data_IF_376877301320
#
_entry.id   IF_376877301320
#
_cell.length_a   1.000
_cell.length_b   1.000
_cell.length_c   1.000
_cell.angle_alpha   90.00
_cell.angle_beta   90.00
_cell.angle_gamma   90.00
#
_symmetry.space_group_name_H-M   'P 1'
#
loop_
_entity.id
_entity.type
_entity.pdbx_description
1 polymer ?
#
# COMPACT_ATOMS: atom_id res chain seq x y z
N UNK A 1 20.43 14.89 -13.21
CA UNK A 1 19.38 15.43 -12.02
C UNK A 1 19.66 14.99 -10.84
N UNK A 2 19.88 16.31 -9.63
CA UNK A 2 19.96 15.87 -8.15
C UNK A 2 18.50 15.29 -7.52
N UNK A 3 18.47 14.15 -7.29
CA UNK A 3 17.89 13.20 -6.48
C UNK A 3 17.48 14.32 -4.79
N UNK A 4 16.88 15.30 -4.29
CA UNK A 4 17.02 15.54 -3.53
C UNK A 4 16.21 14.19 -2.20
N UNK A 5 16.84 13.86 -1.80
CA UNK A 5 16.79 13.11 -0.40
C UNK A 5 16.84 13.61 0.97
N UNK A 6 15.52 13.27 1.58
CA UNK A 6 14.73 13.85 2.95
C UNK A 6 14.65 13.19 3.77
N UNK A 7 16.02 12.77 4.73
CA UNK A 7 16.59 12.38 5.49
C UNK A 7 15.23 12.55 6.84
N UNK A 8 14.13 12.18 6.87
CA UNK A 8 13.04 12.25 8.60
C UNK A 8 14.08 11.89 10.06
N UNK A 9 14.87 11.53 9.66
CA UNK A 9 15.39 10.72 11.49
C UNK A 9 14.49 9.74 11.80
N UNK A 10 13.79 9.06 11.42
CA UNK A 10 13.17 8.11 11.85
C UNK A 10 13.52 6.62 10.65
N UNK A 11 14.50 6.32 10.25
CA UNK A 11 14.80 5.70 8.87
C UNK A 11 13.97 5.44 7.73
N UNK A 12 12.85 6.12 7.62
CA UNK A 12 12.25 6.57 6.31
C UNK A 12 12.52 7.78 5.48
N UNK A 13 13.09 7.32 3.97
CA UNK A 13 13.65 8.10 3.06
C UNK A 13 13.11 8.74 2.27
N UNK A 14 12.09 9.74 1.61
CA UNK A 14 11.15 10.14 0.50
C UNK A 14 12.08 10.50 -0.51
N UNK A 15 12.02 9.88 -1.28
CA UNK A 15 12.82 10.09 -2.72
C UNK A 15 12.59 10.93 -3.89
N UNK A 16 11.00 11.01 -3.96
CA UNK A 16 10.28 11.85 -4.69
C UNK A 16 9.04 12.25 -4.58
N UNK A 17 8.52 13.11 -4.58
CA UNK A 17 7.50 13.84 -4.05
C UNK A 17 6.70 14.71 -5.63
N UNK A 18 6.33 13.93 -6.12
CA UNK A 18 5.61 15.07 -7.32
C UNK A 18 4.05 14.67 -6.35
N UNK A 19 3.25 15.79 -6.94
CA UNK A 19 2.11 15.94 -5.46
C UNK A 19 0.99 15.09 -5.65
N UNK A 20 1.06 14.70 -4.55
CA UNK A 20 -0.50 13.52 -4.24
C UNK A 20 -1.26 14.27 -3.91
N UNK A 21 -1.90 15.42 -4.83
CA UNK A 21 -3.19 16.45 -4.63
C UNK A 21 -4.52 15.86 -4.56
N UNK A 22 -4.72 14.88 -5.18
CA UNK A 22 -6.25 14.87 -5.55
C UNK A 22 -6.45 13.06 -5.35
N UNK A 23 -5.74 12.46 -4.94
CA UNK A 23 -5.93 10.56 -5.14
C UNK A 23 -6.12 10.68 -3.33
N UNK A 24 -4.68 11.24 -3.01
CA UNK A 24 -4.10 11.18 -1.35
C UNK A 24 -5.67 12.66 -0.96
N UNK A 25 -6.11 13.50 -1.07
CA UNK A 25 -6.97 14.14 -0.91
C UNK A 25 -8.33 13.04 -0.51
N UNK A 26 -8.42 12.22 -0.91
CA UNK A 26 -9.26 11.17 -0.27
C UNK A 26 -8.97 10.08 0.91
N UNK A 27 -7.61 10.10 0.59
CA UNK A 27 -6.94 9.42 1.73
C UNK A 27 -6.35 10.57 2.84
N UNK A 28 -7.39 10.72 3.88
CA UNK A 28 -7.21 11.94 4.80
C UNK A 28 -6.66 13.07 4.48
N UNK A 29 -6.90 13.76 5.62
CA UNK A 29 -6.52 15.36 5.63
C UNK A 29 -4.88 15.31 6.32
N UNK A 30 -4.76 13.93 7.22
CA UNK A 30 -4.03 13.96 8.23
C UNK A 30 -2.82 13.79 7.14
N UNK A 31 -2.47 13.12 6.36
CA UNK A 31 -1.21 13.28 5.45
C UNK A 31 -0.73 14.96 5.12
N UNK A 32 -1.63 15.59 4.74
CA UNK A 32 -1.52 17.22 4.30
C UNK A 32 -0.50 17.73 5.13
N UNK A 33 -1.00 17.76 6.73
CA UNK A 33 0.03 18.27 7.42
C UNK A 33 1.19 17.74 7.83
N UNK A 34 1.52 16.63 7.62
CA UNK A 34 2.98 16.11 7.30
C UNK A 34 3.81 17.09 6.61
N UNK A 35 3.15 17.64 4.99
CA UNK A 35 3.88 17.79 4.16
C UNK A 35 4.26 20.08 4.27
N UNK A 36 3.44 20.15 5.34
CA UNK A 36 3.46 21.98 5.87
C UNK A 36 4.85 22.24 6.44
N UNK A 37 5.70 21.55 6.72
CA UNK A 37 7.22 22.10 7.49
C UNK A 37 7.97 21.49 7.03
N UNK A 38 8.19 21.28 5.95
CA UNK A 38 9.38 21.14 5.28
C UNK A 38 9.42 21.18 3.52
N UNK A 39 8.78 22.11 2.76
CA UNK A 39 8.37 21.94 1.80
C UNK A 39 8.88 23.65 1.16
N UNK A 40 10.28 24.12 1.38
CA UNK A 40 10.77 25.24 0.58
C UNK A 40 10.98 25.10 -0.51
N UNK A 41 10.65 24.98 -2.02
CA UNK A 41 11.04 25.31 -3.24
C UNK A 41 11.31 24.01 -3.30
N UNK A 42 10.12 23.45 -4.72
CA UNK A 42 10.55 22.22 -5.74
C UNK A 42 9.78 22.99 -7.50
N UNK A 43 11.01 23.14 -7.86
CA UNK A 43 10.63 23.52 -9.06
C UNK A 43 9.74 21.85 -9.63
N UNK A 44 8.32 22.76 -10.26
CA UNK A 44 7.52 22.03 -10.57
C UNK A 44 7.96 21.26 -12.12
N UNK A 45 8.44 19.73 -12.37
CA UNK A 45 8.23 19.10 -13.63
C UNK A 45 7.29 18.50 -14.03
N UNK A 46 6.89 19.22 -15.34
CA UNK A 46 5.87 18.64 -16.31
C UNK A 46 5.47 17.10 -16.21
N UNK A 47 5.65 16.62 -15.54
CA UNK A 47 5.27 14.83 -15.20
C UNK A 47 4.06 14.43 -14.51
N UNK A 48 3.30 13.43 -15.27
CA UNK A 48 1.99 13.15 -14.44
C UNK A 48 1.92 13.05 -12.70
N UNK A 49 1.15 13.56 -11.78
CA UNK A 49 1.34 13.84 -10.27
C UNK A 49 1.29 12.80 -9.17
N UNK A 50 1.02 11.20 -9.68
CA UNK A 50 0.58 10.43 -8.91
C UNK A 50 1.81 9.68 -8.19
N UNK A 51 2.73 10.06 -8.50
CA UNK A 51 4.16 8.90 -8.12
C UNK A 51 4.95 9.24 -6.60
N UNK A 52 4.76 8.63 -5.76
CA UNK A 52 5.61 8.85 -4.34
C UNK A 52 6.58 7.49 -4.61
N UNK A 53 7.61 7.33 -3.99
CA UNK A 53 8.81 6.95 -3.89
C UNK A 53 9.09 6.87 -2.51
N UNK A 54 9.16 6.11 -1.50
CA UNK A 54 9.86 5.65 0.21
C UNK A 54 10.64 4.83 0.31
N UNK A 55 12.01 5.19 0.96
CA UNK A 55 12.82 3.95 1.17
C UNK A 55 12.57 3.76 2.82
N UNK A 56 12.44 2.70 3.39
CA UNK A 56 12.62 1.94 4.75
C UNK A 56 13.73 1.51 4.46
N UNK A 57 14.49 1.89 5.93
CA UNK A 57 16.14 1.61 5.77
C UNK A 57 16.21 -0.10 6.82
N UNK A 58 15.08 -0.52 7.68
CA UNK A 58 14.34 -1.66 8.24
C UNK A 58 12.96 -1.16 8.18
N UNK A 59 13.04 -2.67 9.15
CA UNK A 59 11.87 -3.65 9.30
C UNK A 59 10.97 -2.79 10.18
N UNK A 60 11.51 -1.75 11.36
CA UNK A 60 10.93 -0.95 11.82
C UNK A 60 10.23 0.36 11.04
N UNK A 61 10.76 1.04 10.49
CA UNK A 61 10.74 1.85 9.17
C UNK A 61 9.47 1.42 8.41
N UNK A 62 9.51 0.50 7.46
CA UNK A 62 8.45 -0.42 7.46
C UNK A 62 7.46 -0.37 7.96
N UNK A 63 6.93 -1.14 8.91
CA UNK A 63 5.85 -0.89 10.66
C UNK A 63 5.60 0.56 11.02
N UNK A 64 5.91 1.72 10.62
CA UNK A 64 5.67 2.79 10.87
C UNK A 64 5.12 3.56 9.32
N UNK A 65 5.56 2.75 8.19
CA UNK A 65 4.94 3.45 7.12
C UNK A 65 3.25 2.61 6.58
N UNK A 66 3.61 0.95 7.54
CA UNK A 66 2.34 0.38 7.68
C UNK A 66 1.04 1.56 8.47
N UNK A 67 1.70 1.89 9.54
CA UNK A 67 0.51 2.54 10.67
C UNK A 67 0.56 4.21 10.31
N UNK A 68 1.44 4.65 8.94
CA UNK A 68 1.12 5.73 8.00
C UNK A 68 -0.37 5.33 7.36
N UNK A 69 -0.44 4.21 6.58
CA UNK A 69 -1.02 3.96 5.35
C UNK A 69 -2.61 3.83 6.33
N UNK A 70 -2.45 2.78 7.16
CA UNK A 70 -3.49 2.57 8.28
C UNK A 70 -4.54 3.81 8.28
N UNK A 71 -3.52 4.96 8.95
CA UNK A 71 -4.31 6.04 9.25
C UNK A 71 -4.78 6.89 8.31
N UNK A 72 -4.71 6.53 6.82
CA UNK A 72 -5.03 7.04 5.25
C UNK A 72 -5.96 6.59 4.67
N UNK A 73 -5.95 5.01 4.92
CA UNK A 73 -7.19 4.10 4.50
C UNK A 73 -8.81 4.44 5.18
N UNK A 74 -9.25 4.04 3.82
CA UNK A 74 -10.92 3.83 4.22
C UNK A 74 -11.44 2.53 4.16
N UNK A 75 -12.85 2.67 4.67
CA UNK A 75 -13.71 1.30 4.62
C UNK A 75 -13.80 1.37 2.58
N UNK A 76 -13.44 0.49 1.61
CA UNK A 76 -13.86 0.76 0.37
C UNK A 76 -12.25 0.94 -0.09
N UNK A 77 -11.42 0.55 0.56
CA UNK A 77 -10.12 1.03 0.15
C UNK A 77 -9.60 -0.18 -0.37
N UNK A 78 -8.73 -0.69 -1.75
CA UNK A 78 -8.54 -1.50 -2.28
C UNK A 78 -6.59 -0.95 -2.16
N UNK A 79 -5.94 -2.03 -2.10
CA UNK A 79 -4.40 -1.97 -1.86
C UNK A 79 -3.84 -3.05 -3.11
N UNK A 80 -3.09 -2.35 -4.01
CA UNK A 80 -2.51 -3.73 -4.61
C UNK A 80 -0.81 -3.62 -4.65
N UNK A 81 -0.63 -4.82 -3.93
CA UNK A 81 0.78 -5.09 -2.93
C UNK A 81 1.74 -6.14 -4.06
N UNK A 82 2.63 -5.12 -5.04
CA UNK A 82 3.55 -6.43 -5.89
C UNK A 82 4.86 -6.80 -5.60
N UNK A 83 5.52 -7.55 -6.17
CA UNK A 83 7.04 -7.96 -5.63
C UNK A 83 7.37 -8.51 -5.26
N UNK A 84 8.49 -8.77 -5.58
CA UNK A 84 9.05 -10.50 -5.62
C UNK A 84 9.27 -11.01 -4.33
N UNK A 85 9.23 -12.43 -4.71
CA UNK A 85 9.36 -13.19 -3.12
C UNK A 85 10.35 -12.82 -2.28
N UNK A 86 9.75 -12.21 -1.06
CA UNK A 86 10.35 -11.95 -0.04
C UNK A 86 10.52 -10.27 0.13
N UNK A 87 9.98 -9.37 -0.44
CA UNK A 87 9.92 -8.22 -0.87
C UNK A 87 9.64 -7.64 0.24
N UNK A 88 8.55 -7.80 1.09
CA UNK A 88 7.87 -7.55 2.24
C UNK A 88 6.35 -7.18 2.51
N UNK A 89 5.47 -7.56 1.27
CA UNK A 89 4.37 -7.66 0.90
C UNK A 89 3.62 -7.77 2.08
N UNK A 90 3.50 -9.14 2.89
CA UNK A 90 3.06 -9.59 4.00
C UNK A 90 3.38 -8.86 5.39
N UNK A 91 4.73 -8.01 5.17
CA UNK A 91 5.18 -7.53 6.46
C UNK A 91 4.34 -5.99 6.61
N UNK A 92 4.01 -5.34 5.31
CA UNK A 92 3.35 -4.22 5.52
C UNK A 92 2.16 -4.70 5.19
N UNK A 93 1.48 -5.68 4.83
CA UNK A 93 -0.24 -6.08 5.14
C UNK A 93 -0.05 -6.29 7.09
N UNK A 94 1.10 -6.97 7.25
CA UNK A 94 0.58 -6.93 9.19
C UNK A 94 0.97 -5.60 9.73
N UNK A 95 1.74 -4.76 9.20
CA UNK A 95 1.91 -3.12 10.10
C UNK A 95 0.88 -2.35 9.99
N UNK A 96 0.04 -2.67 9.06
CA UNK A 96 -0.92 -2.13 8.54
C UNK A 96 -2.47 -2.62 9.20
N UNK A 97 -2.45 -3.83 9.46
CA UNK A 97 -3.20 -4.95 10.47
C UNK A 97 -3.02 -4.31 11.68
N UNK A 98 -1.74 -4.28 12.42
CA UNK A 98 -1.72 -4.42 13.82
C UNK A 98 -1.90 -2.26 13.90
N UNK A 99 -1.79 -1.36 13.14
CA UNK A 99 -2.48 -0.42 13.40
C UNK A 99 -3.66 0.25 13.19
N UNK A 100 -4.17 -0.84 12.53
CA UNK A 100 -6.17 -0.70 12.31
C UNK A 100 -6.51 -1.72 13.99
N UNK A 101 -5.99 -1.67 14.77
CA UNK A 101 -5.99 -2.58 15.77
C UNK A 101 -6.24 -4.16 15.54
N UNK A 102 -5.95 -4.84 14.87
CA UNK A 102 -6.09 -6.84 14.53
C UNK A 102 -4.92 -6.82 14.65
N UNK A 103 -5.20 -8.14 15.88
CA UNK A 103 -4.40 -9.52 16.45
C UNK A 103 -3.36 -10.03 15.12
N UNK A 104 -2.62 -9.18 15.40
CA UNK A 104 -1.39 -9.66 14.51
C UNK A 104 -0.82 -11.46 14.49
N UNK A 105 -0.80 -11.93 16.03
CA UNK A 105 -0.41 -13.38 15.61
C UNK A 105 -1.32 -14.02 14.75
N UNK A 106 -2.11 -14.08 13.80
CA UNK A 106 -2.88 -14.58 12.80
C UNK A 106 -2.81 -13.73 11.21
N UNK A 107 -1.78 -13.00 11.03
CA UNK A 107 -1.72 -12.16 10.05
C UNK A 107 -0.63 -12.78 9.51
N UNK A 108 -0.68 -13.80 8.34
CA UNK A 108 0.28 -14.25 7.68
C UNK A 108 -0.19 -14.41 6.09
N UNK A 109 0.81 -14.49 4.98
CA UNK A 109 0.55 -14.80 3.71
C UNK A 109 -0.55 -15.78 3.84
N UNK A 110 -1.91 -15.73 2.91
CA UNK A 110 -2.39 -16.50 3.04
C UNK A 110 -2.54 -17.25 1.37
N UNK A 111 -1.08 -17.82 1.42
CA UNK A 111 -0.54 -18.40 0.14
C UNK A 111 -1.49 -19.47 -0.19
N UNK A 112 -2.28 -20.38 0.29
CA UNK A 112 -2.75 -21.43 0.85
C UNK A 112 -3.99 -21.61 0.16
N UNK A 113 -4.85 -20.62 1.22
CA UNK A 113 -6.28 -20.47 1.38
C UNK A 113 -6.76 -19.29 0.29
N UNK A 114 -5.87 -18.41 -0.10
CA UNK A 114 -6.16 -17.20 -1.27
C UNK A 114 -6.71 -16.31 -0.82
N UNK A 115 -7.31 -16.01 0.70
CA UNK A 115 -7.99 -15.04 0.75
C UNK A 115 -7.89 -15.29 2.75
N UNK A 116 -7.68 -14.30 3.27
CA UNK A 116 -7.94 -14.07 4.86
C UNK A 116 -9.14 -12.99 5.30
N UNK A 117 -9.42 -13.16 6.02
CA UNK A 117 -10.61 -12.25 6.51
C UNK A 117 -10.04 -11.88 7.82
N UNK A 118 -10.47 -10.47 8.35
CA UNK A 118 -9.58 -10.27 9.46
C UNK A 118 -10.70 -8.65 10.44
N UNK A 119 -11.73 -9.11 10.84
CA UNK A 119 -12.44 -8.32 11.48
C UNK A 119 -12.78 -8.08 12.64
N UNK A 120 -11.77 -7.97 13.41
CA UNK A 120 -11.75 -7.30 15.09
C UNK A 120 -10.58 -6.00 14.71
N UNK A 121 -10.33 -5.67 13.44
CA UNK A 121 -9.93 -3.56 13.68
C UNK A 121 -10.89 -2.85 13.67
N UNK A 122 -10.43 -1.69 13.15
CA UNK A 122 -11.15 -0.56 13.41
C UNK A 122 -11.90 -0.25 11.70
N UNK A 123 -11.36 -1.46 10.79
CA UNK A 123 -12.03 -1.83 9.21
C UNK A 123 -11.60 -3.16 9.03
N UNK A 124 -12.32 -3.84 8.80
CA UNK A 124 -12.81 -5.40 8.45
C UNK A 124 -11.45 -5.14 6.99
N UNK A 125 -10.75 -5.71 7.29
CA UNK A 125 -9.77 -6.70 6.11
C UNK A 125 -9.84 -7.99 5.76
N UNK A 126 -9.50 -7.60 3.84
CA UNK A 126 -9.51 -8.82 3.32
C UNK A 126 -8.93 -8.77 2.62
N UNK A 127 -7.61 -10.12 3.00
CA UNK A 127 -6.30 -10.19 2.61
C UNK A 127 -6.30 -11.87 1.79
N UNK A 128 -5.73 -10.78 0.66
CA UNK A 128 -5.48 -11.99 -0.79
C UNK A 128 -4.20 -11.78 -1.22
N UNK A 129 -3.73 -13.23 -1.29
CA UNK A 129 -2.53 -13.23 -1.78
C UNK A 129 -2.52 -14.31 -3.38
N UNK A 130 -2.33 -13.66 -4.65
CA UNK A 130 -2.61 -14.04 -5.33
C UNK A 130 -1.80 -15.72 -6.22
N UNK A 131 -0.53 -15.13 -5.56
CA UNK A 131 1.02 -16.00 -5.80
C UNK A 131 0.43 -17.09 -6.74
N UNK A 132 -0.37 -18.02 -5.98
CA UNK A 132 -1.01 -19.37 -6.52
C UNK A 132 -1.66 -19.61 -7.49
N UNK A 133 -2.45 -18.68 -8.07
CA UNK A 133 -3.85 -18.65 -8.82
C UNK A 133 -2.99 -18.17 -10.26
N UNK A 134 -3.90 -19.77 -11.23
CA UNK A 134 -3.51 -19.78 -12.43
C UNK A 134 -3.90 -18.53 -13.40
N UNK A 135 -5.54 -18.56 -13.36
CA UNK A 135 -5.84 -17.43 -13.90
C UNK A 135 -6.97 -16.20 -13.45
N UNK A 136 -7.53 -15.58 -13.62
CA UNK A 136 -8.22 -14.50 -13.19
C UNK A 136 -9.74 -14.67 -12.55
N UNK A 137 -9.68 -16.24 -13.35
CA UNK A 137 -11.11 -17.04 -13.02
C UNK A 137 -11.26 -17.89 -11.81
N UNK A 138 -10.12 -18.36 -10.90
CA UNK A 138 -9.74 -18.51 -9.70
C UNK A 138 -10.40 -17.45 -8.35
N UNK A 139 -9.62 -16.65 -9.14
CA UNK A 139 -9.28 -15.17 -8.47
C UNK A 139 -10.99 -14.56 -7.92
N UNK A 140 -11.98 -14.50 -9.40
CA UNK A 140 -13.87 -14.62 -9.01
C UNK A 140 -13.97 -15.81 -8.51
N UNK A 141 -13.69 -16.85 -8.69
CA UNK A 141 -14.08 -17.89 -8.55
C UNK A 141 -14.29 -17.97 -6.42
N UNK A 142 -13.37 -17.73 -5.93
CA UNK A 142 -12.96 -17.68 -4.84
C UNK A 142 -14.59 -16.57 -3.79
N UNK A 143 -15.26 -15.49 -4.77
CA UNK A 143 -15.63 -14.54 -4.95
C UNK A 143 -14.97 -13.27 -4.50
N UNK A 144 -13.99 -13.47 -4.69
CA UNK A 144 -13.03 -12.09 -4.32
C UNK A 144 -13.73 -10.17 -4.67
N UNK A 145 -14.67 -10.48 -5.91
CA UNK A 145 -15.47 -9.33 -6.18
C UNK A 145 -16.40 -8.75 -5.43
N UNK A 146 -17.03 -9.90 -4.80
CA UNK A 146 -17.61 -9.26 -3.21
C UNK A 146 -16.88 -8.44 -2.33
N UNK A 147 -15.76 -8.38 -1.86
CA UNK A 147 -14.61 -7.80 -1.36
C UNK A 147 -14.51 -6.19 -1.90
N UNK A 148 -14.01 -6.87 -3.40
CA UNK A 148 -12.91 -5.20 -4.17
C UNK A 148 -13.93 -4.29 -4.51
N UNK A 149 -15.04 -4.46 -4.39
CA UNK A 149 -16.46 -3.93 -4.33
C UNK A 149 -16.95 -3.27 -3.78
N UNK A 150 -17.25 -3.97 -2.41
CA UNK A 150 -17.54 -3.60 -1.25
C UNK A 150 -17.39 -2.10 -0.66
N UNK A 151 -18.31 -1.38 0.18
CA UNK A 151 -17.64 -0.28 0.22
C UNK A 151 -17.00 -0.17 1.88
N UNK A 152 -17.38 -1.76 2.45
CA UNK A 152 -17.11 -1.78 3.73
C UNK A 152 -15.76 -2.83 4.16
N UNK A 153 -15.02 -3.03 3.02
CA UNK A 153 -13.73 -3.91 3.13
C UNK A 153 -12.42 -2.81 3.37
N UNK A 154 -11.45 -3.47 3.96
CA UNK A 154 -9.96 -2.63 2.79
C UNK A 154 -9.40 -3.93 2.40
N UNK A 155 -9.31 -4.15 1.28
CA UNK A 155 -8.77 -5.07 0.53
C UNK A 155 -7.61 -4.91 0.33
N UNK A 156 -6.42 -6.05 1.00
CA UNK A 156 -4.83 -5.92 0.42
C UNK A 156 -4.97 -7.03 -0.06
N UNK A 157 -4.13 -6.56 -1.16
CA UNK A 157 -4.00 -7.96 -2.19
C UNK A 157 -2.57 -7.66 -2.46
N UNK A 158 -2.03 -9.01 -1.69
CA UNK A 158 -0.75 -9.26 -2.48
C UNK A 158 -0.47 -10.04 -3.82
N UNK A 159 0.35 -9.96 -4.98
CA UNK A 159 0.86 -9.94 -6.21
C UNK A 159 -0.12 -9.66 -6.91
N UNK A 160 -0.76 -8.26 -7.18
CA UNK A 160 -2.22 -7.87 -7.15
C UNK A 160 -2.00 -7.76 -8.77
N UNK A 161 -0.81 -7.82 -9.33
CA UNK A 161 -0.65 -7.72 -11.06
C UNK A 161 -0.74 -8.82 -11.62
N UNK A 162 -0.98 -10.02 -11.35
CA UNK A 162 -1.83 -11.36 -12.18
C UNK A 162 -3.03 -11.04 -11.49
N UNK A 163 -4.18 -10.50 -11.32
CA UNK A 163 -5.22 -10.42 -11.38
C UNK A 163 -5.90 -9.05 -11.29
N UNK A 164 -5.21 -8.44 -12.32
CA UNK A 164 -5.04 -6.94 -12.43
C UNK A 164 -6.43 -6.61 -13.17
N UNK A 165 -6.94 -7.18 -14.02
CA UNK A 165 -8.17 -7.06 -14.90
C UNK A 165 -9.69 -7.29 -14.06
N UNK A 166 -9.57 -8.02 -12.86
CA UNK A 166 -10.54 -8.04 -12.03
C UNK A 166 -10.34 -7.02 -10.78
N UNK A 167 -9.25 -5.90 -10.57
CA UNK A 167 -9.33 -4.81 -9.85
C UNK A 167 -10.05 -4.07 -10.15
N UNK A 168 -10.53 -3.38 -9.04
CA UNK A 168 -11.28 -1.62 -9.32
C UNK A 168 -10.02 -0.74 -9.94
N UNK A 169 -10.49 0.14 -10.83
CA UNK A 169 -9.48 1.09 -11.41
C UNK A 169 -9.41 2.50 -10.35
N UNK A 170 -10.36 2.65 -9.41
CA UNK A 170 -9.53 3.17 -8.01
C UNK A 170 -8.78 2.66 -7.26
N UNK A 171 -7.87 2.58 -7.24
CA UNK A 171 -6.80 1.37 -5.96
C UNK A 171 -5.55 2.64 -6.23
N UNK A 172 -5.22 1.95 -4.99
CA UNK A 172 -3.57 2.31 -4.21
C UNK A 172 -2.55 0.78 -5.12
N UNK A 173 -1.77 1.48 -5.69
CA UNK A 173 -0.73 -0.08 -6.25
C UNK A 173 0.55 0.51 -5.37
N UNK A 174 1.47 -0.28 -5.06
CA UNK A 174 2.41 -0.20 -4.07
C UNK A 174 3.46 -1.22 -4.49
N UNK A 175 3.90 -1.13 -5.77
CA UNK A 175 5.64 -1.91 -6.13
C UNK A 175 6.22 -1.65 -4.66
N UNK A 176 7.00 -3.58 -4.13
CA UNK A 176 8.34 -3.59 -3.16
C UNK A 176 9.24 -3.72 -3.74
N UNK A 177 10.14 -3.14 -3.64
CA UNK A 177 11.82 -3.66 -4.04
C UNK A 177 12.56 -3.72 -3.07
N UNK A 178 13.57 -4.97 -2.36
CA UNK A 178 14.52 -4.93 -1.91
C UNK A 178 15.78 -4.00 -2.25
N UNK A 179 15.96 -3.27 -1.54
CA UNK A 179 17.31 -2.38 -1.90
C UNK A 179 18.83 -2.61 -1.21
N UNK A 180 18.71 -3.43 0.06
CA UNK A 180 19.66 -4.34 0.35
C UNK A 180 19.00 -5.45 1.35
N UNK A 181 19.61 -6.51 2.16
CA UNK A 181 19.35 -7.15 2.89
C UNK A 181 18.00 -6.32 3.80
N UNK A 182 17.93 -5.46 4.58
CA UNK A 182 17.22 -4.71 6.05
C UNK A 182 16.34 -3.34 4.98
N UNK A 183 16.77 -2.89 3.72
CA UNK A 183 15.96 -2.11 3.30
C UNK A 183 14.96 -2.43 1.94
N UNK A 184 13.79 -1.47 2.04
CA UNK A 184 13.06 -1.59 1.02
C UNK A 184 12.57 -0.55 0.65
N UNK A 185 12.16 -0.55 -0.81
CA UNK A 185 11.31 1.11 -1.22
C UNK A 185 10.56 0.23 -1.99
N UNK A 186 9.49 1.18 -1.55
CA UNK A 186 7.84 1.33 -1.87
C UNK A 186 7.22 2.67 -2.87
N UNK A 187 7.09 2.31 -4.09
CA UNK A 187 6.80 2.93 -5.17
C UNK A 187 5.34 2.94 -5.25
N UNK A 188 4.28 4.04 -4.69
CA UNK A 188 3.28 4.26 -4.72
C UNK A 188 2.71 4.89 -6.10
N UNK A 189 1.38 4.26 -6.78
CA UNK A 189 0.69 4.74 -7.23
C UNK A 189 -0.33 4.90 -7.50
N UNK A 190 -1.20 6.01 -7.56
CA UNK A 190 -2.68 6.16 -7.49
C UNK A 190 -3.27 6.03 -9.27
N UNK A 191 -4.12 5.04 -9.09
CA UNK A 191 -4.88 4.49 -10.55
C UNK A 191 -6.11 5.14 -10.39
N UNK A 192 -6.94 5.40 -11.34
CA UNK A 192 -8.50 5.37 -11.42
C UNK A 192 -8.47 7.28 -11.74
N UNK A 193 -9.46 8.00 -11.97
CA UNK A 193 -9.86 9.06 -12.56
C UNK A 193 -9.74 9.85 -11.13
N UNK A 194 -8.67 10.82 -11.04
CA UNK A 194 -8.05 11.66 -9.98
C UNK A 194 -9.38 12.63 -9.44
#
# INVERSE_FOLDING_TARGET
>A
MKCSRIDCGDGIIIRRVAILTAAMARISPSMTLWKRHQIRSVRMSTRPPDFLQIECCDATATDRLGAQIAKSVRDGSVIELNGQLGSGKTRLVRAICDALGIDTSHVNSPTFVLLQLYTDGRIPVAHFDTYRLGDVDEFIAIGAEEFTNSNDWLCLIEWGERVIECLPDDRLRINISATSADARNFDFTSTGPG
#
